data_IF_789106689180
#
_entry.id   IF_789106689180
#
_cell.length_a   1.000
_cell.length_b   1.000
_cell.length_c   1.000
_cell.angle_alpha   90.00
_cell.angle_beta   90.00
_cell.angle_gamma   90.00
#
_symmetry.space_group_name_H-M   'P 1'
#
loop_
_entity.id
_entity.type
_entity.pdbx_description
1 polymer ?
#
# COMPACT_ATOMS: atom_id res chain seq x y z
N UNK A 1 8.36 17.63 -29.24
CA UNK A 1 8.13 19.06 -28.64
C UNK A 1 8.91 19.62 -27.21
N UNK A 2 9.69 19.09 -27.18
CA UNK A 2 10.56 19.22 -25.74
C UNK A 2 11.99 19.83 -26.04
N UNK A 3 12.30 19.71 -27.36
CA UNK A 3 13.64 20.52 -27.79
C UNK A 3 13.18 21.85 -28.38
N UNK A 4 11.89 22.26 -29.07
CA UNK A 4 11.60 23.00 -29.63
C UNK A 4 11.19 24.00 -28.91
N UNK A 5 11.13 24.34 -27.45
CA UNK A 5 10.86 25.30 -26.45
C UNK A 5 11.86 25.84 -26.14
N UNK A 6 12.97 24.57 -25.86
CA UNK A 6 14.64 25.09 -25.46
C UNK A 6 15.21 25.91 -25.78
N UNK A 7 15.26 26.01 -27.81
CA UNK A 7 15.80 26.15 -28.14
C UNK A 7 15.77 28.23 -27.96
N UNK A 8 13.58 28.33 -28.13
CA UNK A 8 13.49 29.70 -28.25
C UNK A 8 13.69 30.40 -26.99
N UNK A 9 13.92 29.60 -25.51
CA UNK A 9 14.32 30.40 -24.70
C UNK A 9 16.04 30.89 -24.70
N UNK A 10 16.94 30.51 -25.35
CA UNK A 10 18.37 31.25 -25.44
C UNK A 10 18.35 32.60 -26.51
N UNK A 11 17.39 32.25 -27.11
CA UNK A 11 17.30 33.89 -27.90
C UNK A 11 16.06 34.74 -27.36
N UNK A 12 15.22 34.49 -26.58
CA UNK A 12 14.42 35.61 -26.37
C UNK A 12 14.72 35.85 -24.76
N UNK A 13 15.57 36.06 -24.12
CA UNK A 13 15.93 36.80 -22.67
C UNK A 13 14.76 36.91 -21.79
N UNK A 14 15.11 36.50 -20.60
CA UNK A 14 13.75 36.36 -19.28
C UNK A 14 12.94 37.59 -18.96
N UNK A 15 13.65 38.64 -20.17
CA UNK A 15 13.02 40.02 -19.59
C UNK A 15 11.84 40.05 -20.77
N UNK A 16 11.56 39.44 -21.98
CA UNK A 16 10.32 39.24 -22.89
C UNK A 16 9.46 38.51 -21.86
N UNK A 17 9.29 37.58 -21.37
CA UNK A 17 8.18 37.33 -20.15
C UNK A 17 7.32 37.96 -19.57
N UNK A 18 7.90 38.86 -19.07
CA UNK A 18 7.44 40.43 -18.02
C UNK A 18 6.74 41.51 -18.79
N UNK A 19 7.47 41.42 -20.35
CA UNK A 19 6.85 41.97 -20.79
C UNK A 19 5.29 41.66 -21.89
N UNK A 20 5.31 40.69 -21.46
CA UNK A 20 4.39 39.71 -22.09
C UNK A 20 2.88 39.31 -21.23
N UNK A 21 3.10 39.97 -19.85
CA UNK A 21 2.52 40.02 -18.95
C UNK A 21 1.79 38.54 -17.89
N UNK A 22 2.24 37.34 -18.94
CA UNK A 22 2.24 35.89 -18.25
C UNK A 22 2.04 35.86 -17.29
N UNK A 23 1.11 34.64 -16.73
CA UNK A 23 0.98 34.38 -14.72
C UNK A 23 0.18 32.81 -15.43
N UNK A 24 1.20 32.23 -14.24
CA UNK A 24 0.89 30.95 -14.12
C UNK A 24 0.33 30.44 -13.02
N UNK A 25 -0.27 29.31 -12.94
CA UNK A 25 -1.12 28.92 -11.96
C UNK A 25 -0.91 27.24 -12.10
N UNK A 26 -0.58 26.87 -10.72
CA UNK A 26 -0.72 25.03 -10.63
C UNK A 26 -1.95 24.56 -10.32
N UNK A 27 -2.76 23.62 -11.00
CA UNK A 27 -4.15 23.26 -10.62
C UNK A 27 -3.64 21.54 -10.13
N UNK A 28 -3.97 21.51 -8.81
CA UNK A 28 -3.67 20.50 -7.91
C UNK A 28 -4.63 19.54 -7.59
N UNK A 29 -4.25 17.72 -7.63
CA UNK A 29 -5.51 17.10 -7.61
C UNK A 29 -5.29 16.62 -5.87
N UNK A 30 -6.11 16.40 -5.07
CA UNK A 30 -6.28 15.86 -4.01
C UNK A 30 -7.51 15.20 -3.80
N UNK A 31 -7.83 14.44 -4.42
CA UNK A 31 -9.78 13.67 -4.56
C UNK A 31 -9.87 12.67 -3.03
N UNK A 32 -9.12 11.94 -2.65
CA UNK A 32 -9.09 11.42 -1.50
C UNK A 32 -9.30 12.30 -0.18
N UNK A 33 -8.89 13.48 -0.23
CA UNK A 33 -9.09 14.46 0.71
C UNK A 33 -10.02 14.98 0.93
N UNK A 34 -10.12 16.15 -0.31
CA UNK A 34 -10.73 17.01 -0.80
C UNK A 34 -12.35 17.28 -1.59
N UNK A 35 -12.20 15.54 -2.21
CA UNK A 35 -13.06 15.26 -3.21
C UNK A 35 -12.85 15.20 -4.67
N UNK A 36 -13.50 14.52 -5.49
CA UNK A 36 -13.33 14.06 -6.99
C UNK A 36 -13.01 15.40 -7.78
N UNK A 37 -14.51 15.85 -7.63
CA UNK A 37 -14.96 16.99 -8.22
C UNK A 37 -13.92 18.83 -7.46
N UNK A 38 -13.07 18.64 -6.52
CA UNK A 38 -12.53 19.69 -6.08
C UNK A 38 -10.90 19.53 -6.69
N UNK A 39 -10.61 20.57 -7.61
CA UNK A 39 -8.98 21.28 -7.42
C UNK A 39 -8.85 22.21 -7.05
N UNK A 40 -7.10 22.35 -6.45
CA UNK A 40 -6.49 23.16 -5.92
C UNK A 40 -5.91 23.82 -6.74
N UNK A 41 -6.13 25.60 -6.18
CA UNK A 41 -5.50 26.57 -7.90
C UNK A 41 -4.33 27.18 -6.80
N UNK A 42 -3.07 27.11 -7.15
CA UNK A 42 -2.14 28.31 -6.48
C UNK A 42 -2.37 29.57 -7.27
N UNK A 43 -2.45 30.79 -6.26
CA UNK A 43 -2.38 31.87 -6.51
C UNK A 43 -1.77 31.76 -8.06
N UNK A 44 -2.00 33.01 -8.64
CA UNK A 44 -1.15 33.20 -10.45
C UNK A 44 0.05 34.01 -9.65
N UNK A 45 1.04 33.06 -10.43
CA UNK A 45 2.98 33.52 -10.18
C UNK A 45 3.20 34.29 -11.48
N UNK A 46 3.71 35.38 -11.45
CA UNK A 46 4.67 35.74 -12.62
C UNK A 46 5.37 35.58 -13.16
N UNK A 47 6.66 35.10 -12.07
CA UNK A 47 8.11 34.27 -12.32
C UNK A 47 7.96 32.62 -12.71
N UNK A 48 8.29 32.29 -14.09
CA UNK A 48 8.36 30.91 -14.49
C UNK A 48 9.24 30.26 -13.36
N UNK A 49 9.95 30.24 -13.56
CA UNK A 49 10.93 29.57 -12.13
C UNK A 49 10.87 29.20 -10.83
N UNK A 50 9.67 30.39 -10.26
CA UNK A 50 9.15 29.96 -9.15
C UNK A 50 8.05 29.31 -9.52
N UNK A 51 7.17 29.23 -10.28
CA UNK A 51 5.88 28.28 -10.67
C UNK A 51 7.03 26.47 -10.92
N UNK A 52 7.49 26.60 -11.67
CA UNK A 52 8.72 25.49 -12.12
C UNK A 52 9.12 24.73 -10.56
N UNK A 53 9.11 25.62 -9.83
CA UNK A 53 9.80 24.96 -8.85
C UNK A 53 9.01 24.43 -7.53
N UNK A 54 7.81 25.38 -7.81
CA UNK A 54 6.73 24.67 -6.67
C UNK A 54 5.96 23.66 -7.55
N UNK A 55 6.29 23.48 -9.07
CA UNK A 55 5.69 22.18 -9.96
C UNK A 55 6.82 21.13 -9.41
N UNK A 56 8.13 21.42 -9.23
CA UNK A 56 8.59 19.85 -8.40
C UNK A 56 8.27 19.14 -7.62
N UNK A 57 8.48 20.92 -6.69
CA UNK A 57 8.41 20.11 -5.03
C UNK A 57 6.70 19.22 -4.67
N UNK A 58 5.32 20.07 -5.50
CA UNK A 58 4.73 19.12 -5.35
C UNK A 58 4.08 18.23 -6.60
N UNK A 59 5.13 17.86 -7.20
CA UNK A 59 5.57 16.65 -8.20
C UNK A 59 6.23 15.44 -7.68
N UNK A 60 7.18 15.64 -6.49
CA UNK A 60 7.79 14.96 -5.46
C UNK A 60 6.73 14.10 -4.34
N UNK A 61 5.64 15.20 -4.11
CA UNK A 61 4.42 14.82 -2.88
C UNK A 61 3.12 13.94 -4.24
N UNK A 62 3.23 13.99 -5.35
CA UNK A 62 1.94 13.50 -6.21
C UNK A 62 2.69 12.23 -6.49
N UNK A 63 4.07 12.14 -7.13
CA UNK A 63 4.67 10.95 -7.20
C UNK A 63 4.98 9.89 -5.94
N UNK A 64 4.96 10.36 -4.61
CA UNK A 64 5.11 9.53 -3.79
C UNK A 64 3.98 8.72 -3.61
N UNK A 65 2.32 9.02 -3.59
CA UNK A 65 1.54 8.50 -3.66
C UNK A 65 1.33 7.59 -5.21
N UNK A 66 1.80 7.64 -6.69
CA UNK A 66 1.99 7.11 -7.28
C UNK A 66 2.49 6.39 -8.19
N UNK A 67 1.66 4.75 -8.42
CA UNK A 67 2.91 3.84 -8.92
C UNK A 67 3.10 4.66 -10.85
N UNK A 68 4.43 4.47 -11.27
CA UNK A 68 4.35 4.86 -12.50
C UNK A 68 4.00 6.41 -13.01
N UNK A 69 3.96 6.97 -11.90
CA UNK A 69 3.26 8.50 -12.77
C UNK A 69 1.79 8.58 -12.50
N UNK A 70 1.08 7.47 -12.43
CA UNK A 70 -0.29 7.62 -12.74
C UNK A 70 -1.16 7.26 -11.08
N UNK A 71 -1.83 8.19 -10.80
CA UNK A 71 -2.98 8.16 -9.37
C UNK A 71 -3.60 6.98 -9.82
N UNK A 72 -3.25 6.01 -9.77
CA UNK A 72 -5.04 4.84 -9.90
C UNK A 72 -5.95 5.07 -8.74
N UNK A 73 -6.82 4.69 -9.34
CA UNK A 73 -7.94 4.44 -8.06
C UNK A 73 -7.90 3.18 -7.15
N UNK A 74 -8.20 3.63 -5.73
CA UNK A 74 -7.49 2.67 -4.57
C UNK A 74 -6.24 3.16 -3.95
N UNK A 75 -5.67 4.31 -3.77
CA UNK A 75 -5.37 4.59 -2.70
C UNK A 75 -5.26 3.94 -1.62
N UNK A 76 -5.86 3.37 -0.79
CA UNK A 76 -6.18 3.10 0.52
C UNK A 76 -5.68 1.40 0.30
N UNK A 77 -5.81 0.89 -0.66
CA UNK A 77 -5.18 -0.50 -1.34
C UNK A 77 -3.86 -0.88 -1.15
N UNK A 78 -2.86 0.52 -1.44
CA UNK A 78 -1.80 0.23 -1.72
C UNK A 78 -0.46 1.38 -0.55
N UNK A 79 -1.14 2.00 0.22
CA UNK A 79 -0.86 2.71 0.94
C UNK A 79 -1.41 3.04 2.34
N UNK A 80 -0.75 2.78 3.60
CA UNK A 80 -1.46 3.59 4.65
C UNK A 80 -2.17 3.99 4.99
N UNK A 81 -2.83 4.05 5.94
CA UNK A 81 -3.75 5.52 5.94
C UNK A 81 -2.56 6.90 6.58
N UNK A 82 -1.53 6.39 7.28
CA UNK A 82 -0.34 6.64 7.88
C UNK A 82 0.33 8.06 6.76
N UNK A 83 0.74 7.39 6.04
CA UNK A 83 1.21 7.38 4.71
C UNK A 83 0.53 8.79 3.95
N UNK A 84 -0.78 8.13 4.14
CA UNK A 84 -1.76 9.26 3.02
C UNK A 84 -1.76 10.72 3.96
N UNK A 85 -2.11 10.22 5.47
CA UNK A 85 -2.00 11.30 6.41
C UNK A 85 -0.42 12.80 6.17
N UNK A 86 0.35 11.98 6.77
CA UNK A 86 2.01 12.30 6.42
C UNK A 86 1.78 12.87 4.82
N UNK A 87 1.78 12.50 3.41
CA UNK A 87 1.79 13.23 2.84
C UNK A 87 0.82 14.37 2.18
N UNK A 88 -0.62 14.21 3.36
CA UNK A 88 -1.17 15.37 3.10
C UNK A 88 -1.06 16.54 4.07
N UNK A 89 -0.24 16.23 4.85
CA UNK A 89 -0.14 17.05 5.94
C UNK A 89 1.40 18.25 4.75
N UNK A 90 2.26 17.21 5.03
CA UNK A 90 3.24 17.84 3.97
C UNK A 90 2.49 18.62 2.55
N UNK A 91 2.28 18.05 2.00
CA UNK A 91 1.14 18.59 0.96
C UNK A 91 0.47 20.45 1.04
N UNK A 92 -0.44 19.85 2.31
CA UNK A 92 -1.15 21.25 2.46
C UNK A 92 -0.03 22.54 3.32
N UNK A 93 0.79 21.93 3.86
CA UNK A 93 2.10 22.78 4.10
C UNK A 93 2.84 23.57 3.05
N UNK A 94 2.74 22.35 2.26
CA UNK A 94 3.30 23.42 0.79
C UNK A 94 2.52 24.22 -0.21
N UNK A 95 1.42 23.43 0.00
CA UNK A 95 0.33 24.36 -0.88
C UNK A 95 -0.14 25.71 -0.02
N UNK A 96 -0.52 26.05 1.30
CA UNK A 96 -0.34 27.42 2.35
C UNK A 96 1.21 27.79 2.47
N UNK A 97 2.15 27.90 1.90
CA UNK A 97 3.50 28.59 1.61
C UNK A 97 3.81 29.04 0.53
N UNK A 98 3.28 28.01 -0.93
CA UNK A 98 3.04 28.28 -1.87
C UNK A 98 1.62 29.59 -2.15
N UNK A 99 0.60 29.52 -1.27
CA UNK A 99 -0.49 30.64 -1.47
C UNK A 99 0.35 32.02 -0.89
N UNK A 100 0.86 31.54 0.52
CA UNK A 100 1.32 33.02 1.18
C UNK A 100 2.45 33.78 0.95
N UNK A 101 3.83 32.84 0.40
CA UNK A 101 4.89 33.30 -0.31
C UNK A 101 4.94 33.93 -1.37
N UNK A 102 3.72 33.71 -2.21
CA UNK A 102 4.05 34.42 -3.16
C UNK A 102 2.69 35.89 -3.72
N UNK A 103 2.50 36.34 -2.34
CA UNK A 103 2.02 37.54 -1.80
C UNK A 103 3.12 38.99 -1.68
N UNK A 104 4.34 38.52 -0.94
CA UNK A 104 5.51 39.16 -0.50
C UNK A 104 5.91 39.90 -2.20
N UNK A 105 5.94 39.32 -2.82
CA UNK A 105 7.11 39.37 -4.34
C UNK A 105 6.13 40.18 -5.46
N UNK A 106 4.65 40.29 -5.10
CA UNK A 106 3.83 41.04 -6.64
C UNK A 106 3.22 41.87 -5.59
N UNK A 107 3.74 42.76 -5.95
CA UNK A 107 3.07 44.06 -5.50
C UNK A 107 2.31 44.82 -6.67
N UNK A 108 1.47 43.99 -7.32
CA UNK A 108 0.29 44.37 -8.39
C UNK A 108 -1.37 44.33 -8.06
N UNK A 109 -1.74 43.61 -6.94
CA UNK A 109 -2.83 43.77 -6.84
C UNK A 109 -3.06 43.74 -4.78
N UNK A 110 -2.78 44.62 -4.57
CA UNK A 110 -3.16 44.72 -2.72
C UNK A 110 -4.00 44.76 -2.09
N UNK A 111 -5.32 44.02 -2.70
CA UNK A 111 -6.36 43.20 -2.10
C UNK A 111 -6.13 42.20 -1.42
N UNK A 112 -5.39 42.39 -0.33
CA UNK A 112 -4.93 41.56 1.31
C UNK A 112 -4.31 40.48 0.55
N UNK A 113 -3.16 40.29 1.37
CA UNK A 113 -2.40 38.58 0.96
C UNK A 113 -3.26 37.89 1.58
N UNK A 114 -3.34 36.81 1.47
CA UNK A 114 -4.17 35.80 2.23
C UNK A 114 -3.79 35.50 3.30
N UNK A 115 -3.99 35.52 4.20
CA UNK A 115 -3.26 34.89 5.61
C UNK A 115 -3.27 33.42 5.63
N UNK A 116 -2.38 33.55 6.45
CA UNK A 116 -1.94 31.41 6.39
C UNK A 116 -2.75 30.94 7.23
N UNK A 117 -3.57 31.61 8.08
CA UNK A 117 -5.02 31.32 8.68
C UNK A 117 -6.18 30.86 7.40
N UNK A 118 -6.51 31.81 6.77
CA UNK A 118 -7.63 31.74 5.95
C UNK A 118 -7.04 30.38 5.01
N UNK A 119 -6.15 30.76 4.58
CA UNK A 119 -5.95 29.56 3.63
C UNK A 119 -5.83 28.23 4.03
N UNK A 120 -5.36 28.21 5.18
CA UNK A 120 -5.60 26.77 6.10
C UNK A 120 -6.76 26.77 6.47
N UNK A 121 -7.46 27.41 6.88
CA UNK A 121 -9.28 26.96 7.75
C UNK A 121 -10.11 26.48 6.17
N UNK A 122 -9.63 27.56 4.49
CA UNK A 122 -9.94 26.98 3.78
C UNK A 122 -9.94 25.53 3.19
N UNK A 123 -8.78 25.00 3.39
CA UNK A 123 -8.37 23.43 3.71
C UNK A 123 -9.09 22.65 4.34
N UNK A 124 -8.91 23.34 5.19
CA UNK A 124 -9.96 22.23 6.92
C UNK A 124 -11.13 22.27 6.30
N UNK A 125 -11.51 23.40 5.75
CA UNK A 125 -13.11 23.05 5.43
C UNK A 125 -13.59 21.90 4.09
N UNK A 126 -12.96 21.89 3.24
CA UNK A 126 -13.15 21.29 2.22
C UNK A 126 -12.16 19.67 2.34
N UNK A 127 -11.57 19.46 3.62
CA UNK A 127 -11.04 18.31 4.20
C UNK A 127 -12.69 17.54 4.80
N UNK A 128 -13.48 18.68 5.71
CA UNK A 128 -14.34 18.48 6.33
C UNK A 128 -15.45 18.30 5.33
N UNK A 129 -16.01 18.82 4.61
CA UNK A 129 -17.04 18.87 3.51
C UNK A 129 -17.14 17.11 2.55
N UNK A 130 -16.05 16.75 2.71
CA UNK A 130 -15.79 15.46 2.28
C UNK A 130 -14.80 14.57 3.71
N UNK A 131 -15.66 14.35 4.62
CA UNK A 131 -15.21 13.97 6.15
C UNK A 131 -16.17 12.33 5.86
N UNK A 132 -17.31 12.79 5.42
CA UNK A 132 -18.56 11.35 5.19
C UNK A 132 -17.50 10.30 4.27
N UNK A 133 -17.40 10.95 3.19
CA UNK A 133 -16.86 10.16 2.30
C UNK A 133 -15.64 9.23 2.29
N UNK A 134 -14.88 9.89 2.63
CA UNK A 134 -13.58 9.09 3.52
C UNK A 134 -14.41 8.11 4.33
N UNK A 135 -14.67 8.55 5.35
CA UNK A 135 -15.36 7.30 6.23
C UNK A 135 -15.66 5.83 5.62
N UNK A 136 -16.63 6.35 4.38
CA UNK A 136 -17.24 4.96 3.70
C UNK A 136 -16.43 4.59 3.13
N UNK A 137 -15.43 5.44 2.11
CA UNK A 137 -13.93 4.55 1.41
C UNK A 137 -13.22 3.71 2.78
N UNK A 138 -12.87 4.55 4.08
CA UNK A 138 -12.44 3.63 5.14
C UNK A 138 -13.18 2.49 5.73
N UNK A 139 -14.34 2.67 5.81
CA UNK A 139 -14.75 1.40 6.54
C UNK A 139 -15.04 0.33 4.95
N UNK A 140 -15.27 0.51 4.05
CA UNK A 140 -15.43 -0.56 2.88
C UNK A 140 -14.28 -0.72 2.39
N UNK A 141 -12.32 -0.19 2.67
CA UNK A 141 -11.53 -1.09 3.17
C UNK A 141 -11.13 -1.67 3.92
N UNK A 142 -11.69 -1.16 4.92
CA UNK A 142 -11.65 -2.24 6.42
C UNK A 142 -12.07 -3.68 6.44
N UNK A 143 -13.70 -3.87 5.94
CA UNK A 143 -14.67 -4.83 5.08
C UNK A 143 -13.57 -5.56 4.79
N UNK A 144 -13.19 -5.21 3.62
CA UNK A 144 -12.28 -6.01 2.42
C UNK A 144 -11.11 -6.78 3.15
N UNK A 145 -10.67 -6.06 3.73
CA UNK A 145 -9.31 -6.49 4.83
C UNK A 145 -9.37 -7.62 5.44
N UNK A 146 -10.26 -7.33 6.29
CA UNK A 146 -11.25 -8.65 7.09
C UNK A 146 -11.96 -9.32 6.48
N UNK A 147 -12.55 -9.10 5.48
CA UNK A 147 -12.52 -10.80 4.81
C UNK A 147 -11.86 -11.32 4.14
N UNK A 148 -10.39 -10.49 3.81
CA UNK A 148 -9.86 -11.55 3.22
C UNK A 148 -8.76 -12.05 4.07
N UNK A 149 -8.54 -11.55 4.98
CA UNK A 149 -8.05 -12.11 6.28
C UNK A 149 -8.42 -13.41 6.89
N UNK A 150 -10.08 -12.99 6.89
CA UNK A 150 -10.65 -14.59 7.00
C UNK A 150 -10.71 -15.46 6.46
N UNK A 151 -10.55 -15.18 4.90
CA UNK A 151 -10.38 -16.22 3.65
C UNK A 151 -8.84 -16.76 4.21
N UNK A 152 -7.71 -15.84 4.62
CA UNK A 152 -6.28 -16.76 4.86
C UNK A 152 -6.49 -17.21 5.97
N UNK A 153 -6.77 -17.17 6.96
CA UNK A 153 -7.70 -17.73 8.12
C UNK A 153 -8.31 -19.65 7.79
N UNK A 154 -9.05 -19.17 7.28
CA UNK A 154 -9.77 -20.47 6.73
C UNK A 154 -8.85 -21.63 6.18
N UNK A 155 -7.97 -20.76 5.01
CA UNK A 155 -7.17 -21.47 4.16
C UNK A 155 -6.27 -22.29 5.38
N UNK A 156 -5.47 -21.00 6.26
CA UNK A 156 -4.59 -22.09 6.91
C UNK A 156 -4.96 -23.25 7.12
N UNK A 157 -6.31 -23.01 8.19
CA UNK A 157 -6.85 -23.97 9.05
C UNK A 157 -6.98 -25.54 8.44
N UNK A 158 -7.56 -25.37 6.88
CA UNK A 158 -7.86 -25.93 5.79
C UNK A 158 -6.64 -26.47 5.64
N UNK A 159 -5.23 -26.15 5.42
CA UNK A 159 -4.30 -26.53 5.35
C UNK A 159 -3.66 -27.60 6.32
N UNK A 160 -3.42 -26.76 8.21
CA UNK A 160 -3.36 -27.46 9.14
C UNK A 160 -4.11 -29.40 9.58
N UNK A 161 -5.79 -28.94 8.90
CA UNK A 161 -6.14 -30.21 9.24
C UNK A 161 -5.65 -31.22 8.15
N UNK A 162 -5.19 -30.77 7.07
CA UNK A 162 -4.71 -31.55 5.86
C UNK A 162 -3.89 -32.51 5.92
N UNK A 163 -2.34 -31.54 7.14
CA UNK A 163 -1.50 -31.86 7.48
C UNK A 163 -1.77 -33.04 8.31
N UNK A 164 -2.59 -32.61 9.64
CA UNK A 164 -3.14 -33.48 10.80
C UNK A 164 -3.75 -34.92 10.22
N UNK A 165 -4.29 -35.01 9.19
CA UNK A 165 -4.74 -35.87 9.06
C UNK A 165 -3.98 -37.50 7.86
N UNK A 166 -2.83 -36.63 7.10
CA UNK A 166 -1.65 -36.98 6.97
C UNK A 166 -0.94 -38.00 8.34
N UNK A 167 -0.59 -37.17 8.99
CA UNK A 167 -0.04 -37.99 10.01
C UNK A 167 -0.67 -38.70 10.77
N UNK A 168 -1.65 -38.69 10.98
CA UNK A 168 -2.58 -39.75 11.46
C UNK A 168 -2.75 -40.91 11.27
N UNK A 169 -2.80 -40.93 9.44
CA UNK A 169 -2.76 -42.01 8.64
C UNK A 169 -1.44 -42.90 8.31
N UNK A 170 -0.01 -41.50 8.42
CA UNK A 170 1.18 -42.44 8.82
C UNK A 170 1.51 -43.27 9.80
N UNK A 171 1.18 -42.33 10.61
CA UNK A 171 1.12 -42.87 12.14
C UNK A 171 0.28 -44.46 11.85
N UNK A 172 -1.02 -44.60 11.84
CA UNK A 172 -1.97 -45.67 11.46
C UNK A 172 -1.23 -46.73 10.80
N UNK A 173 -0.42 -46.57 9.91
CA UNK A 173 0.05 -47.54 9.17
C UNK A 173 1.63 -47.71 9.06
N UNK A 174 2.41 -47.02 10.09
CA UNK A 174 3.05 -47.40 10.91
C UNK A 174 2.93 -48.60 12.27
N UNK A 175 1.83 -48.11 12.72
CA UNK A 175 1.33 -48.81 13.98
C UNK A 175 0.70 -50.46 13.36
N UNK A 176 0.21 -50.28 11.93
CA UNK A 176 -0.43 -51.71 11.59
C UNK A 176 0.91 -52.42 10.50
N UNK A 177 2.51 -51.61 10.73
CA UNK A 177 3.27 -52.64 9.94
C UNK A 177 3.89 -53.15 11.44
N UNK A 178 3.65 -52.63 12.62
CA UNK A 178 4.81 -52.85 13.87
C UNK A 178 3.87 -54.34 14.70
N UNK A 179 2.70 -53.95 14.51
CA UNK A 179 1.75 -55.30 14.64
C UNK A 179 1.77 -56.50 14.17
N UNK A 180 1.96 -56.36 12.80
CA UNK A 180 2.34 -57.10 11.71
C UNK A 180 4.02 -57.92 11.58
N UNK A 181 4.88 -57.15 12.18
CA UNK A 181 5.69 -57.82 12.69
C UNK A 181 6.15 -58.34 13.95
N UNK A 182 5.69 -58.07 15.16
CA UNK A 182 5.52 -58.53 16.23
C UNK A 182 4.58 -59.94 15.99
N UNK A 183 3.43 -60.15 15.17
CA UNK A 183 2.96 -61.38 14.86
C UNK A 183 3.50 -62.52 14.06
N UNK A 184 4.49 -61.89 13.12
CA UNK A 184 5.30 -62.69 12.52
C UNK A 184 6.61 -63.37 13.69
N UNK A 185 7.07 -62.45 14.18
CA UNK A 185 8.04 -62.90 15.23
C UNK A 185 7.11 -64.06 16.35
N UNK A 186 6.40 -63.62 16.80
CA UNK A 186 5.28 -64.64 17.69
C UNK A 186 5.01 -65.94 16.82
N UNK A 187 4.95 -66.31 15.42
CA UNK A 187 4.80 -67.27 14.35
C UNK A 187 5.70 -67.85 14.77
N UNK A 188 7.28 -67.08 14.34
CA UNK A 188 8.23 -67.65 14.08
C UNK A 188 9.26 -68.33 15.18
N UNK A 189 8.65 -67.74 16.89
CA UNK A 189 9.09 -68.13 17.71
C UNK A 189 8.45 -69.24 18.05
N UNK A 190 7.03 -69.65 18.04
CA UNK A 190 6.39 -70.87 18.07
C UNK A 190 6.71 -71.71 17.14
N UNK A 191 7.17 -71.82 15.95
CA UNK A 191 7.79 -72.62 15.19
C UNK A 191 9.07 -72.80 15.77
N UNK A 192 10.14 -72.75 16.21
CA UNK A 192 11.50 -72.58 16.80
C UNK A 192 10.73 -73.78 18.12
N UNK A 193 9.71 -73.26 19.05
CA UNK A 193 9.61 -74.02 19.93
C UNK A 193 9.12 -75.39 19.77
N UNK A 194 8.88 -75.31 18.73
CA UNK A 194 8.11 -76.48 18.36
C UNK A 194 9.43 -77.30 17.87
N UNK A 195 10.13 -76.64 16.81
CA UNK A 195 10.94 -77.72 16.46
C UNK A 195 12.38 -78.39 17.79
N UNK A 196 12.32 -77.36 18.68
CA UNK A 196 13.40 -78.00 20.17
C UNK A 196 12.50 -78.89 20.79
N UNK A 197 11.18 -78.80 20.31
CA UNK A 197 10.76 -79.76 21.36
C UNK A 197 10.28 -81.34 20.60
N UNK A 198 10.06 -81.06 19.38
CA UNK A 198 10.60 -82.41 18.55
C UNK A 198 12.02 -83.18 18.69
N UNK A 199 12.94 -82.17 18.81
CA UNK A 199 14.48 -82.80 19.16
C UNK A 199 14.85 -83.25 20.11
N UNK A 200 14.07 -82.62 21.46
CA UNK A 200 13.88 -83.31 22.99
C UNK A 200 13.56 -84.76 22.69
N UNK A 201 12.22 -84.98 22.10
CA UNK A 201 11.99 -86.06 21.85
C UNK A 201 12.48 -87.27 21.51
N UNK A 202 13.00 -87.24 20.53
CA UNK A 202 14.21 -87.60 19.43
C UNK A 202 15.03 -88.55 20.16
N UNK A 203 15.67 -88.65 21.71
CA UNK A 203 16.81 -89.10 21.83
C UNK A 203 16.43 -90.51 22.54
N UNK A 204 16.69 -91.48 21.94
CA UNK A 204 16.43 -92.82 22.62
C UNK A 204 17.46 -93.00 23.57
N UNK A 205 17.26 -93.24 24.86
CA UNK A 205 17.69 -93.94 26.14
C UNK A 205 18.51 -95.07 25.59
N UNK A 206 19.69 -94.76 25.46
CA UNK A 206 20.09 -96.38 25.06
C UNK A 206 21.02 -97.04 26.40
#
# INVERSE_FOLDING_TARGET
MRRALVETESEVGVDAMEDLGLKFFLTLNKSYWIGRCCTLQTPRIACLETALAYRQQFAELQHALSHRGVVRCGLLNRLSIADLEDNWHRFSALYIEACCGLGEAANLDASSPKSREAVAKRLAAMVEANSAHREKQLRAWNCRHMLQEERLQRQMARMERHALLRDARTERHALLRDRRAMSREDRDEARRRKLQSKSSRGRPRS
#
